data_IF_448852783514
#
_entry.id   IF_448852783514
#
_cell.length_a   1.000
_cell.length_b   1.000
_cell.length_c   1.000
_cell.angle_alpha   90.00
_cell.angle_beta   90.00
_cell.angle_gamma   90.00
#
_symmetry.space_group_name_H-M   'P 1'
#
loop_
_entity.id
_entity.type
_entity.pdbx_description
1 polymer ?
#
# COMPACT_ATOMS: atom_id res chain seq x y z
N UNK A 1 -2.17 -14.68 3.97
CA UNK A 1 -2.97 -13.88 3.24
C UNK A 1 -2.63 -12.93 3.23
N UNK A 2 -2.81 -11.75 1.98
CA UNK A 2 -2.40 -10.45 1.54
C UNK A 2 -3.13 -9.62 2.57
N UNK A 3 -2.57 -8.77 3.45
CA UNK A 3 -3.03 -7.81 4.18
C UNK A 3 -3.60 -6.89 3.57
N UNK A 4 -5.61 -6.50 3.92
CA UNK A 4 -6.50 -6.29 3.42
C UNK A 4 -6.74 -5.42 4.53
N UNK A 5 -7.42 -4.44 4.14
CA UNK A 5 -8.10 -2.69 4.96
C UNK A 5 -9.34 -2.18 4.15
N UNK A 6 -10.30 -2.47 5.51
CA UNK A 6 -11.38 -1.80 4.48
C UNK A 6 -11.70 -0.61 5.05
N UNK A 7 -11.87 0.45 4.04
CA UNK A 7 -11.72 1.75 4.06
C UNK A 7 -13.28 2.37 4.71
N UNK A 8 -13.34 3.04 5.66
CA UNK A 8 -14.45 4.38 5.85
C UNK A 8 -15.78 4.31 4.84
N UNK A 9 -15.48 3.99 3.46
CA UNK A 9 -16.55 3.82 2.85
C UNK A 9 -16.99 2.68 2.44
N UNK A 10 -16.70 1.40 3.34
CA UNK A 10 -16.80 0.10 3.08
C UNK A 10 -15.72 -0.93 2.18
N UNK A 11 -15.08 -0.38 1.19
CA UNK A 11 -14.30 -1.24 0.50
C UNK A 11 -12.96 -1.31 0.77
N UNK A 12 -12.94 -2.61 0.65
CA UNK A 12 -11.80 -3.39 0.57
C UNK A 12 -10.80 -3.12 -0.30
N UNK A 13 -9.37 -2.86 0.18
CA UNK A 13 -8.50 -2.77 -0.79
C UNK A 13 -7.39 -3.43 0.11
N UNK A 14 -6.25 -4.02 -0.82
CA UNK A 14 -5.00 -4.98 -0.44
C UNK A 14 -3.86 -4.00 -0.81
N UNK A 15 -3.01 -4.51 0.25
CA UNK A 15 -1.27 -3.74 0.41
C UNK A 15 -0.52 -4.26 -0.78
N UNK A 16 0.07 -3.56 -1.57
CA UNK A 16 1.21 -3.93 -2.31
C UNK A 16 2.43 -3.50 -2.34
N UNK A 17 3.70 -4.02 -2.92
CA UNK A 17 4.78 -2.62 -3.03
C UNK A 17 5.31 -3.24 -4.33
N UNK A 18 5.48 -1.95 -5.09
CA UNK A 18 6.07 -2.16 -6.37
C UNK A 18 7.64 -1.43 -6.24
N UNK A 19 8.77 -2.17 -6.99
CA UNK A 19 10.24 -1.37 -6.78
C UNK A 19 9.89 -0.72 -8.33
N UNK A 20 10.02 0.84 -8.07
CA UNK A 20 10.06 1.53 -9.23
C UNK A 20 11.09 1.85 -9.64
N UNK A 21 11.95 2.04 -10.94
CA UNK A 21 13.41 2.75 -11.67
C UNK A 21 12.55 4.62 -11.98
N UNK A 22 12.78 5.39 -10.96
CA UNK A 22 12.99 7.25 -11.36
C UNK A 22 13.48 7.25 -12.18
N UNK A 23 13.23 8.50 -13.32
CA UNK A 23 14.28 8.73 -14.24
C UNK A 23 16.02 9.09 -14.13
N UNK A 24 16.05 9.32 -12.70
CA UNK A 24 17.18 9.31 -12.21
C UNK A 24 18.33 8.23 -12.33
N UNK A 25 17.90 7.22 -12.32
CA UNK A 25 18.39 5.75 -12.37
C UNK A 25 18.12 4.94 -10.66
N UNK A 26 17.63 6.23 -9.91
CA UNK A 26 17.35 5.34 -8.88
C UNK A 26 16.20 4.14 -8.55
N UNK A 27 16.34 3.13 -7.93
CA UNK A 27 14.77 2.76 -7.60
C UNK A 27 14.32 2.53 -6.28
N UNK A 28 13.25 3.19 -6.16
CA UNK A 28 11.92 3.80 -5.16
C UNK A 28 11.27 2.35 -5.18
N UNK A 29 11.18 2.03 -3.82
CA UNK A 29 9.94 0.66 -3.42
C UNK A 29 8.92 1.45 -2.93
N UNK A 30 7.63 1.20 -3.58
CA UNK A 30 6.48 2.30 -3.59
C UNK A 30 5.47 0.96 -2.89
N UNK A 31 4.40 1.52 -1.94
CA UNK A 31 3.51 0.68 -1.09
C UNK A 31 2.08 1.47 -1.89
N UNK A 32 1.41 0.95 -2.06
CA UNK A 32 -0.08 1.09 -3.13
C UNK A 32 -0.93 -0.09 -2.28
N UNK A 33 -1.98 0.82 -2.80
CA UNK A 33 -3.58 -0.53 -2.53
C UNK A 33 -4.35 -0.57 -3.59
N UNK A 34 -4.76 -1.68 -3.73
CA UNK A 34 -5.86 -2.02 -5.05
C UNK A 34 -6.65 -2.33 -4.35
N UNK A 35 -7.83 -2.56 -5.45
CA UNK A 35 -9.13 -3.48 -5.02
C UNK A 35 -8.93 -4.81 -4.76
N UNK A 36 -7.84 -5.53 -5.77
CA UNK A 36 -7.73 -6.73 -6.05
C UNK A 36 -6.07 -7.23 -5.83
N UNK A 37 -5.87 -8.81 -5.38
CA UNK A 37 -4.65 -8.73 -4.78
C UNK A 37 -4.23 -9.41 -6.56
N UNK A 38 -2.72 -8.72 -5.98
CA UNK A 38 -2.51 -9.25 -7.24
C UNK A 38 -0.91 -10.12 -7.44
N UNK A 39 -1.53 -11.26 -7.49
CA UNK A 39 -0.19 -12.44 -7.45
C UNK A 39 1.74 -11.94 -7.11
N UNK A 40 2.02 -10.72 -7.39
CA UNK A 40 2.85 -9.79 -7.68
C UNK A 40 2.95 -8.82 -6.51
N UNK A 41 3.75 -8.90 -5.89
CA UNK A 41 3.94 -7.64 -4.74
C UNK A 41 3.01 -7.57 -3.81
N UNK A 42 1.59 -8.53 -3.35
CA UNK A 42 0.83 -8.75 -2.77
C UNK A 42 1.65 -8.44 -1.24
N UNK A 43 1.48 -7.91 0.48
CA UNK A 43 2.10 -8.07 1.52
C UNK A 43 0.93 -8.71 2.50
N UNK A 44 1.48 -9.85 2.79
CA UNK A 44 0.49 -9.91 4.12
C UNK A 44 1.20 -9.08 5.32
N UNK A 45 1.68 -8.41 5.27
CA UNK A 45 1.58 -6.81 6.39
C UNK A 45 1.75 -5.75 6.23
N UNK A 46 1.37 -4.63 7.04
CA UNK A 46 1.95 -3.14 6.80
C UNK A 46 3.47 -3.11 6.97
N UNK A 47 4.70 -2.99 6.56
CA UNK A 47 5.91 -2.99 7.04
C UNK A 47 6.49 -1.93 8.08
N UNK A 48 7.20 -2.46 8.59
CA UNK A 48 8.04 -1.56 10.27
C UNK A 48 8.17 -0.18 9.64
N UNK A 49 7.49 0.56 10.53
CA UNK A 49 7.89 1.80 10.67
C UNK A 49 6.98 2.80 9.33
N UNK A 50 5.85 1.93 8.98
CA UNK A 50 4.71 2.68 8.63
C UNK A 50 2.93 2.29 9.38
N UNK A 51 2.61 3.29 8.78
CA UNK A 51 0.42 2.92 9.61
C UNK A 51 0.04 3.25 8.52
N UNK A 52 -1.27 2.68 8.29
CA UNK A 52 -2.76 2.56 7.21
C UNK A 52 -3.22 3.99 7.91
N UNK A 53 -3.33 4.85 6.80
CA UNK A 53 -4.23 5.96 6.96
C UNK A 53 -4.94 5.94 5.95
N UNK A 54 -6.08 6.81 5.98
CA UNK A 54 -7.44 6.82 4.57
C UNK A 54 -6.60 8.50 3.97
N UNK A 55 -6.44 8.84 3.18
CA UNK A 55 -6.87 10.34 1.91
C UNK A 55 -8.15 10.35 2.18
N UNK A 56 -8.66 11.75 2.21
CA UNK A 56 -9.76 12.80 2.19
C UNK A 56 -10.67 11.88 1.20
N UNK A 57 -10.29 10.74 0.32
CA UNK A 57 -11.11 10.29 -0.80
C UNK A 57 -11.51 9.12 -0.26
N UNK A 58 -10.87 8.81 0.81
CA UNK A 58 -10.91 7.38 0.95
C UNK A 58 -10.43 6.18 0.57
N UNK A 59 -8.87 6.54 -0.03
CA UNK A 59 -8.29 5.71 -0.77
C UNK A 59 -6.94 5.37 0.77
N UNK A 60 -6.62 3.91 0.86
CA UNK A 60 -5.81 3.82 2.26
C UNK A 60 -4.64 4.22 1.17
N UNK A 61 -3.83 4.55 1.98
CA UNK A 61 -2.20 4.83 2.28
C UNK A 61 -1.53 4.67 3.26
N UNK A 62 -0.27 4.16 3.02
CA UNK A 62 0.89 4.34 4.30
C UNK A 62 1.46 5.64 4.22
N UNK A 63 1.89 5.90 5.76
CA UNK A 63 2.34 6.50 5.93
C UNK A 63 3.48 6.63 7.08
N UNK A 64 4.89 7.28 6.90
CA UNK A 64 5.32 6.79 7.76
C UNK A 64 4.91 7.02 9.54
N UNK A 65 4.55 5.96 10.65
CA UNK A 65 4.48 6.01 11.64
C UNK A 65 6.22 6.75 12.54
N UNK A 66 5.72 7.59 13.25
CA UNK A 66 6.68 8.43 13.26
C UNK A 66 6.92 7.59 15.26
#
# INVERSE_FOLDING_TARGET
MPFSFTNSKGRAYILHEKTTTLKNGNTQTIYFFAKEAKPEGALDAVPSGYEVSESKNGLPVLKRAT
#
